data_IF_403607607762
#
_entry.id   IF_403607607762
#
_cell.length_a   1.000
_cell.length_b   1.000
_cell.length_c   1.000
_cell.angle_alpha   90.00
_cell.angle_beta   90.00
_cell.angle_gamma   90.00
#
_symmetry.space_group_name_H-M   'P 1'
#
loop_
_entity.id
_entity.type
_entity.pdbx_description
1 polymer ?
#
# COMPACT_ATOMS: atom_id res chain seq x y z
N UNK A 1 2.35 6.56 -0.29
CA UNK A 1 1.28 6.47 0.41
C UNK A 1 0.77 7.73 0.53
N UNK A 2 1.28 8.71 1.27
CA UNK A 2 0.70 9.77 1.48
C UNK A 2 0.47 10.63 0.88
N UNK A 3 0.79 10.97 -0.52
CA UNK A 3 0.10 11.81 -1.53
C UNK A 3 -0.74 10.99 -2.32
N UNK A 4 -1.14 9.77 -2.39
CA UNK A 4 -2.10 9.41 -2.41
C UNK A 4 -3.59 9.33 -1.84
N UNK A 5 -3.45 9.29 -0.43
CA UNK A 5 -4.21 9.58 0.89
C UNK A 5 -4.25 11.08 0.89
N UNK A 6 -3.63 11.79 0.91
CA UNK A 6 -4.23 13.16 0.24
C UNK A 6 -5.32 13.60 -1.07
N UNK A 7 -4.82 12.91 -1.64
CA UNK A 7 -5.67 13.02 -3.25
C UNK A 7 -7.40 11.93 -2.95
N UNK A 8 -6.78 11.29 -2.40
CA UNK A 8 -8.16 10.73 -2.01
C UNK A 8 -9.58 11.52 -1.25
N UNK A 9 -8.48 12.10 -0.09
CA UNK A 9 -9.40 12.62 0.60
C UNK A 9 -9.71 14.18 0.40
N UNK A 10 -9.21 14.95 -0.82
CA UNK A 10 -9.58 15.91 -1.47
C UNK A 10 -10.73 15.25 -2.16
N UNK A 11 -10.78 14.39 -2.98
CA UNK A 11 -12.13 13.21 -3.82
C UNK A 11 -13.28 12.78 -2.69
N UNK A 12 -13.05 13.68 -1.26
CA UNK A 12 -14.19 13.34 -0.71
C UNK A 12 -14.10 11.94 0.43
N UNK A 13 -13.59 11.03 -0.09
CA UNK A 13 -12.82 9.88 0.47
C UNK A 13 -12.48 9.57 1.95
N UNK A 14 -13.04 8.89 3.24
CA UNK A 14 -12.14 8.32 3.94
C UNK A 14 -11.32 7.35 3.64
N UNK A 15 -9.82 7.71 4.40
CA UNK A 15 -8.73 6.82 3.69
C UNK A 15 -8.09 6.82 5.23
N UNK A 16 -8.05 4.98 5.23
CA UNK A 16 -7.58 4.69 6.55
C UNK A 16 -5.74 4.33 6.39
N UNK A 17 -4.98 4.56 6.40
CA UNK A 17 -3.22 4.45 6.58
C UNK A 17 -3.21 3.39 7.29
N UNK A 18 -2.48 2.16 7.14
CA UNK A 18 -1.72 1.27 7.69
C UNK A 18 -0.19 1.37 7.51
N UNK A 19 0.74 2.02 8.45
CA UNK A 19 2.14 2.00 8.49
C UNK A 19 2.77 0.62 8.79
N UNK A 20 2.78 -0.22 8.21
CA UNK A 20 3.22 -1.36 8.19
C UNK A 20 4.94 -1.97 8.06
N UNK A 21 5.27 -0.51 8.07
CA UNK A 21 6.88 -0.48 8.09
C UNK A 21 6.83 -0.23 9.95
N UNK A 22 6.59 -1.24 10.70
CA UNK A 22 6.64 -1.60 11.96
C UNK A 22 7.96 -1.17 12.63
N UNK A 23 8.98 -1.72 12.05
CA UNK A 23 10.25 -0.80 12.54
C UNK A 23 10.57 0.53 12.34
N UNK A 24 10.19 0.74 11.40
CA UNK A 24 11.18 2.73 11.10
C UNK A 24 9.49 3.32 10.47
N UNK A 25 8.81 3.52 11.11
CA UNK A 25 7.53 4.05 10.85
C UNK A 25 7.70 5.36 10.07
N UNK A 26 7.50 5.73 9.39
CA UNK A 26 7.53 7.26 8.56
C UNK A 26 6.20 7.90 8.36
N UNK A 27 5.04 7.07 8.80
CA UNK A 27 3.38 7.84 8.23
C UNK A 27 3.33 8.96 9.57
N UNK A 28 3.73 8.97 10.96
CA UNK A 28 3.48 9.83 11.58
C UNK A 28 4.03 10.76 11.62
N UNK A 29 5.15 10.99 11.44
CA UNK A 29 6.10 11.96 10.95
C UNK A 29 5.62 12.89 9.89
N UNK A 30 4.94 12.37 8.23
CA UNK A 30 4.65 13.27 7.72
C UNK A 30 3.16 13.53 7.97
N UNK A 31 2.46 12.54 8.68
CA UNK A 31 1.00 13.36 9.23
C UNK A 31 0.99 13.46 10.88
N UNK A 32 1.07 14.45 11.49
CA UNK A 32 1.40 14.68 12.52
C UNK A 32 0.52 13.98 13.55
N UNK A 33 0.51 12.73 14.16
CA UNK A 33 -0.54 11.90 14.56
C UNK A 33 -1.34 11.42 14.03
N UNK A 34 -2.24 10.61 14.43
CA UNK A 34 -2.95 9.35 14.22
C UNK A 34 -4.36 9.59 13.02
N UNK A 35 -4.51 11.21 13.64
CA UNK A 35 -5.89 11.92 12.58
C UNK A 35 -5.58 13.46 12.51
N UNK A 36 -4.47 13.38 11.45
CA UNK A 36 -4.01 14.68 10.74
C UNK A 36 -5.31 15.13 10.11
N UNK A 37 -6.10 14.78 9.11
CA UNK A 37 -7.13 15.42 8.77
C UNK A 37 -8.45 14.31 8.94
N UNK A 38 -10.00 15.30 8.50
CA UNK A 38 -10.88 15.15 9.07
C UNK A 38 -11.32 13.46 8.66
N UNK A 39 -10.41 13.39 6.69
CA UNK A 39 -11.07 12.44 6.14
C UNK A 39 -9.90 11.03 6.56
N UNK A 40 -8.54 11.50 6.71
CA UNK A 40 -7.07 11.02 6.96
C UNK A 40 -7.06 10.41 8.57
N UNK A 41 -6.86 8.79 8.89
CA UNK A 41 -6.21 8.15 9.97
C UNK A 41 -5.81 7.36 9.53
N UNK A 42 -4.57 7.51 10.43
CA UNK A 42 -3.41 6.72 10.44
C UNK A 42 -2.90 5.46 11.72
N UNK A 43 -2.55 4.40 10.99
CA UNK A 43 -1.99 3.49 12.32
C UNK A 43 -0.81 3.00 12.07
N UNK A 44 0.10 4.04 13.39
CA UNK A 44 1.44 3.47 12.95
C UNK A 44 1.57 2.99 14.57
N UNK A 45 2.43 2.30 14.28
CA UNK A 45 3.52 1.84 15.83
C UNK A 45 3.96 2.69 16.13
N UNK A 46 4.58 4.10 15.91
CA UNK A 46 5.50 4.63 16.24
C UNK A 46 6.49 4.27 17.24
N UNK A 47 6.85 4.55 18.30
CA UNK A 47 8.25 3.81 18.59
C UNK A 47 8.25 2.42 19.51
N UNK A 48 7.26 2.12 19.53
CA UNK A 48 6.85 0.63 20.13
C UNK A 48 7.44 -0.53 20.04
N UNK A 49 7.97 -0.84 18.72
CA UNK A 49 8.83 -1.72 18.39
C UNK A 49 10.30 -1.62 17.42
N UNK A 50 10.73 -0.22 17.90
CA UNK A 50 11.80 0.35 17.19
C UNK A 50 13.47 -0.52 17.70
N UNK A 51 12.92 -0.91 19.16
CA UNK A 51 13.78 -1.83 19.40
C UNK A 51 14.37 -3.26 19.48
N UNK A 52 13.68 -3.71 18.37
CA UNK A 52 13.49 -4.97 17.82
C UNK A 52 13.72 -4.96 16.76
N UNK A 53 15.03 -5.86 16.61
CA UNK A 53 15.79 -5.71 15.88
C UNK A 53 15.26 -7.02 14.21
N UNK A 54 14.61 -7.58 15.01
CA UNK A 54 13.49 -8.62 14.42
C UNK A 54 11.49 -8.92 14.69
N UNK A 55 10.86 -8.79 13.99
CA UNK A 55 9.62 -8.63 14.51
C UNK A 55 8.72 -10.15 14.48
N UNK A 56 8.81 -10.88 15.87
CA UNK A 56 8.25 -11.73 15.28
C UNK A 56 6.49 -11.94 14.93
N UNK A 57 6.19 -12.97 13.87
CA UNK A 57 4.85 -12.95 13.30
C UNK A 57 3.47 -12.60 14.65
N UNK A 58 3.54 -12.94 16.04
CA UNK A 58 3.03 -12.78 16.81
C UNK A 58 2.95 -11.23 16.86
N UNK A 59 4.18 -10.56 17.15
CA UNK A 59 3.84 -8.97 17.01
C UNK A 59 2.96 -8.20 16.01
N UNK A 60 3.37 -8.74 14.68
CA UNK A 60 2.51 -8.46 13.28
C UNK A 60 0.90 -8.56 13.47
N UNK A 61 0.64 -9.92 13.93
CA UNK A 61 -0.74 -9.99 14.03
C UNK A 61 -1.35 -8.98 14.79
N UNK A 62 -1.03 -9.06 16.05
CA UNK A 62 -1.60 -8.28 16.83
C UNK A 62 -1.26 -6.49 16.51
N UNK A 63 -0.57 -6.08 15.78
CA UNK A 63 -0.67 -5.00 15.08
C UNK A 63 -1.62 -4.99 14.05
N UNK A 64 -1.80 -6.01 13.08
CA UNK A 64 -2.84 -5.86 12.02
C UNK A 64 -4.11 -6.23 13.03
N UNK A 65 -3.90 -7.09 13.94
CA UNK A 65 -5.84 -6.65 14.67
C UNK A 65 -6.23 -5.22 15.16
N UNK A 66 -5.26 -4.77 15.76
CA UNK A 66 -5.63 -3.36 15.83
C UNK A 66 -5.62 -2.54 15.06
N UNK A 67 -5.42 -2.98 13.89
CA UNK A 67 -5.64 -1.80 12.57
C UNK A 67 -7.17 -1.86 12.14
N UNK A 68 -7.44 -3.43 11.95
CA UNK A 68 -8.63 -4.43 12.11
C UNK A 68 -9.67 -3.17 13.09
N UNK A 69 -9.43 -3.33 13.85
CA UNK A 69 -10.55 -2.77 14.91
C UNK A 69 -10.72 -1.73 14.62
N UNK A 70 -9.65 -0.78 14.14
CA UNK A 70 -10.37 0.89 13.32
C UNK A 70 -10.47 0.82 12.93
N UNK A 71 -10.53 -0.07 11.68
CA UNK A 71 -10.98 0.15 10.03
C UNK A 71 -12.56 -0.24 10.60
N UNK A 72 -13.26 -1.07 11.04
CA UNK A 72 -14.53 -1.50 11.30
C UNK A 72 -14.94 0.00 12.41
N UNK A 73 -14.12 0.78 12.92
CA UNK A 73 -15.23 1.39 13.86
C UNK A 73 -14.84 2.77 12.83
N UNK A 74 -13.84 3.10 11.73
CA UNK A 74 -13.93 4.57 11.13
C UNK A 74 -14.74 4.36 9.96
N UNK A 75 -15.32 2.77 8.87
CA UNK A 75 -15.51 2.61 8.04
C UNK A 75 -15.39 3.21 7.00
N UNK A 76 -13.83 2.91 6.76
CA UNK A 76 -13.22 4.00 5.26
C UNK A 76 -13.23 3.47 4.19
N UNK A 77 -13.46 4.42 2.89
CA UNK A 77 -13.58 3.90 1.65
C UNK A 77 -12.03 2.98 1.01
N UNK A 78 -10.96 3.86 1.47
CA UNK A 78 -9.96 3.13 1.07
C UNK A 78 -9.21 2.81 2.65
N UNK A 79 -8.77 1.59 2.41
CA UNK A 79 -7.37 1.20 3.18
C UNK A 79 -5.85 1.17 2.32
N UNK A 80 -5.08 2.35 2.45
CA UNK A 80 -3.70 2.24 1.98
C UNK A 80 -2.98 1.64 3.22
N UNK A 81 -2.30 0.69 2.84
CA UNK A 81 -1.25 0.04 3.46
C UNK A 81 0.42 0.67 3.08
N UNK A 82 1.44 0.84 4.05
CA UNK A 82 2.47 0.93 3.65
C UNK A 82 3.21 0.43 3.97
N UNK A 83 4.33 -0.65 2.96
CA UNK A 83 4.74 -1.18 3.19
C UNK A 83 6.63 -1.47 3.84
N UNK A 84 6.97 -1.61 4.70
CA UNK A 84 9.02 -2.31 4.76
C UNK A 84 9.24 -2.80 3.16
N UNK A 85 10.19 -1.84 2.76
CA UNK A 85 11.04 -2.24 1.62
C UNK A 85 11.46 -4.20 1.92
N UNK A 86 11.39 -4.30 0.61
CA UNK A 86 11.97 -5.54 0.55
C UNK A 86 11.02 -6.76 0.96
N UNK A 87 10.80 -7.87 0.78
CA UNK A 87 10.20 -9.21 1.34
C UNK A 87 10.62 -9.28 2.96
N UNK A 88 9.19 -9.18 3.61
CA UNK A 88 10.05 -9.76 5.08
C UNK A 88 8.91 -10.37 5.63
N UNK A 89 8.76 -10.99 7.10
CA UNK A 89 7.73 -11.16 7.91
C UNK A 89 5.95 -10.33 8.11
N UNK A 90 6.46 -9.14 8.08
CA UNK A 90 5.12 -8.54 7.84
C UNK A 90 4.45 -8.82 6.15
N UNK A 91 4.79 -9.07 5.13
CA UNK A 91 4.42 -9.03 3.81
C UNK A 91 3.49 -10.29 3.80
N UNK A 92 4.45 -11.27 4.99
CA UNK A 92 3.83 -12.80 4.50
C UNK A 92 2.63 -13.01 5.78
N UNK A 93 2.47 -12.56 6.67
CA UNK A 93 1.42 -11.91 7.21
C UNK A 93 0.25 -11.24 7.46
N UNK A 94 0.52 -10.39 6.20
CA UNK A 94 -0.56 -9.36 5.77
C UNK A 94 -0.99 -9.92 4.78
N UNK A 95 -0.64 -10.71 3.91
CA UNK A 95 -0.85 -11.60 2.85
C UNK A 95 -1.70 -12.79 3.11
N UNK A 96 -1.69 -12.93 3.95
CA UNK A 96 -2.23 -14.41 4.75
C UNK A 96 -3.49 -14.20 5.53
N UNK A 97 -4.09 -12.98 5.80
CA UNK A 97 -4.76 -11.96 6.58
C UNK A 97 -5.09 -10.78 5.57
N UNK A 98 -5.34 -10.14 4.56
CA UNK A 98 -6.20 -8.92 3.96
C UNK A 98 -6.10 -9.38 2.59
N UNK A 99 -7.40 -9.60 2.06
CA UNK A 99 -7.58 -9.87 0.60
C UNK A 99 -7.11 -8.25 0.33
N UNK A 100 -6.05 -8.00 -0.71
CA UNK A 100 -5.92 -6.94 -1.50
C UNK A 100 -6.21 -6.95 -2.86
N UNK A 101 -6.59 -5.81 -3.33
CA UNK A 101 -7.53 -5.23 -4.42
C UNK A 101 -6.36 -5.02 -5.21
N UNK A 102 -5.46 -4.16 -5.22
CA UNK A 102 -4.67 -3.82 -5.58
C UNK A 102 -3.28 -3.36 -5.29
N UNK A 103 -2.24 -3.95 -5.78
CA UNK A 103 -0.78 -3.90 -5.31
C UNK A 103 0.29 -2.95 -6.52
N UNK A 104 0.51 -2.04 -5.77
CA UNK A 104 1.42 -0.68 -6.46
C UNK A 104 2.76 -0.69 -5.72
N UNK A 105 3.47 -1.48 -6.95
CA UNK A 105 5.33 -1.32 -6.63
C UNK A 105 5.80 -0.11 -7.02
N UNK A 106 6.31 0.35 -5.95
CA UNK A 106 7.02 1.65 -6.33
C UNK A 106 9.10 1.39 -6.25
N UNK A 107 9.38 1.44 -7.43
CA UNK A 107 10.91 1.47 -7.74
C UNK A 107 11.33 2.94 -8.37
N UNK A 108 12.78 2.77 -8.29
CA UNK A 108 13.21 3.44 -8.85
C UNK A 108 13.68 3.37 -10.28
N UNK A 109 14.20 4.41 -11.11
CA UNK A 109 14.52 3.94 -12.71
C UNK A 109 16.03 3.46 -12.84
N UNK A 110 16.76 2.30 -11.76
CA UNK A 110 17.88 1.94 -11.78
C UNK A 110 17.55 0.39 -12.42
N UNK A 111 18.62 0.15 -12.48
CA UNK A 111 18.73 -1.56 -12.67
C UNK A 111 18.69 -2.89 -12.10
N UNK A 112 19.17 -2.28 -10.55
CA UNK A 112 19.28 -3.01 -8.89
C UNK A 112 17.78 -2.83 -8.73
N UNK A 113 17.32 -1.60 -8.88
CA UNK A 113 15.43 -1.05 -8.35
C UNK A 113 14.78 -2.40 -9.09
N UNK A 114 14.94 -2.24 -10.63
CA UNK A 114 13.92 -3.11 -11.24
C UNK A 114 14.28 -4.66 -11.05
N UNK A 115 15.77 -4.73 -10.73
CA UNK A 115 15.74 -6.32 -10.07
C UNK A 115 14.64 -6.87 -8.83
N UNK A 116 14.86 -6.25 -8.03
CA UNK A 116 14.17 -6.36 -6.83
C UNK A 116 13.11 -6.10 -6.74
N UNK A 117 12.23 -5.21 -7.60
CA UNK A 117 10.69 -4.93 -7.61
C UNK A 117 9.97 -6.43 -8.47
N UNK A 118 11.16 -6.60 -9.79
CA UNK A 118 10.56 -7.97 -10.12
C UNK A 118 10.90 -9.21 -9.27
N UNK A 119 11.41 -9.21 -8.80
CA UNK A 119 11.79 -10.48 -7.58
C UNK A 119 10.62 -10.64 -6.61
N UNK A 120 10.25 -9.07 -6.28
CA UNK A 120 9.07 -8.88 -5.27
C UNK A 120 7.54 -9.12 -5.75
N UNK A 121 7.58 -9.08 -7.15
CA UNK A 121 6.06 -9.23 -7.94
C UNK A 121 6.33 -11.22 -8.15
N UNK A 122 7.19 -11.94 -8.38
CA UNK A 122 7.38 -13.13 -8.32
C UNK A 122 6.46 -13.52 -6.98
N UNK A 123 7.23 -12.74 -6.08
CA UNK A 123 6.80 -13.29 -4.50
C UNK A 123 5.09 -13.26 -4.53
N UNK A 124 4.54 -11.85 -4.69
CA UNK A 124 3.28 -11.29 -4.63
C UNK A 124 2.41 -12.32 -5.48
N UNK A 125 3.15 -12.34 -7.01
CA UNK A 125 2.31 -13.84 -7.74
C UNK A 125 1.72 -14.64 -7.16
N UNK A 126 2.69 -15.72 -6.22
CA UNK A 126 3.10 -16.89 -5.80
C UNK A 126 2.14 -16.73 -4.82
N UNK A 127 1.71 -15.76 -4.12
CA UNK A 127 1.50 -15.71 -2.93
C UNK A 127 -0.26 -15.52 -2.54
N UNK A 128 -0.53 -14.62 -3.52
CA UNK A 128 -1.63 -14.36 -4.24
C UNK A 128 -2.50 -14.75 -5.62
N UNK A 129 -2.06 -14.99 -6.08
CA UNK A 129 -2.22 -15.70 -7.72
C UNK A 129 -2.10 -14.09 -8.89
N UNK A 130 -3.72 -13.84 -9.09
CA UNK A 130 -3.85 -12.93 -9.82
C UNK A 130 -4.16 -11.57 -8.96
N UNK A 131 -3.43 -10.49 -9.05
CA UNK A 131 -3.66 -9.59 -8.44
C UNK A 131 -3.72 -8.58 -8.71
N UNK A 132 -4.66 -7.37 -8.89
CA UNK A 132 -4.20 -6.31 -10.09
C UNK A 132 -2.97 -5.41 -9.68
N UNK A 133 -2.33 -4.95 -10.18
CA UNK A 133 -0.84 -4.65 -10.13
C UNK A 133 -0.46 -3.91 -11.16
N UNK A 134 0.46 -2.35 -10.40
CA UNK A 134 0.88 -1.74 -11.41
C UNK A 134 2.32 -1.38 -10.62
N UNK A 135 3.09 -0.55 -11.84
CA UNK A 135 4.53 0.25 -11.34
C UNK A 135 4.39 1.47 -11.35
N UNK A 136 4.91 2.04 -10.19
CA UNK A 136 5.40 3.31 -10.34
C UNK A 136 6.99 3.69 -10.37
N UNK A 137 7.56 4.41 -11.13
CA UNK A 137 8.91 4.55 -11.34
C UNK A 137 8.88 6.10 -10.10
N UNK A 138 10.08 5.73 -9.26
CA UNK A 138 9.98 7.09 -8.17
C UNK A 138 11.48 7.78 -8.67
N UNK A 139 11.67 8.93 -8.25
CA UNK A 139 12.71 9.74 -8.51
C UNK A 139 13.27 9.78 -9.74
N UNK A 140 13.10 9.72 -10.94
CA UNK A 140 12.82 10.14 -12.48
C UNK A 140 13.80 10.71 -12.53
N UNK A 141 14.99 10.92 -13.52
CA UNK A 141 15.62 11.91 -14.07
C UNK A 141 15.37 11.94 -15.69
N UNK A 142 14.34 12.54 -15.86
CA UNK A 142 14.12 12.69 -17.77
C UNK A 142 12.74 11.33 -17.82
N UNK A 143 13.03 10.99 -19.06
CA UNK A 143 11.95 10.63 -19.83
C UNK A 143 12.26 8.96 -19.71
N UNK A 144 13.50 8.89 -19.59
CA UNK A 144 13.91 6.85 -19.75
C UNK A 144 12.94 6.11 -18.53
N UNK A 145 12.89 5.34 -18.78
CA UNK A 145 12.12 4.48 -18.14
C UNK A 145 12.75 3.21 -18.26
N UNK A 146 12.72 1.60 -17.03
CA UNK A 146 12.93 -0.03 -17.46
C UNK A 146 11.71 -0.32 -18.21
N UNK A 147 12.01 -1.77 -18.62
CA UNK A 147 11.28 -2.27 -18.79
C UNK A 147 10.13 -3.06 -18.06
N UNK A 148 8.66 -3.64 -18.35
CA UNK A 148 8.47 -4.28 -17.12
C UNK A 148 6.97 -5.39 -17.81
N UNK A 149 7.15 -6.00 -16.90
CA UNK A 149 5.89 -7.15 -17.29
C UNK A 149 5.05 -6.40 -16.99
N UNK A 150 4.23 -5.57 -16.44
CA UNK A 150 3.11 -5.16 -16.15
C UNK A 150 2.82 -3.47 -16.22
N UNK A 151 2.08 -2.68 -16.34
CA UNK A 151 1.59 -1.71 -16.68
C UNK A 151 2.60 -0.26 -16.15
N UNK A 152 3.07 0.28 -16.49
CA UNK A 152 3.97 1.57 -15.48
C UNK A 152 2.89 2.65 -15.45
N UNK A 153 2.44 2.60 -14.40
CA UNK A 153 1.10 4.05 -14.60
C UNK A 153 2.17 5.07 -13.91
N UNK A 154 3.19 5.69 -13.64
CA UNK A 154 3.21 6.77 -13.45
C UNK A 154 4.88 6.93 -13.09
N UNK A 155 5.20 7.79 -13.45
CA UNK A 155 6.94 8.33 -13.38
C UNK A 155 6.67 9.68 -11.96
N UNK A 156 7.24 9.23 -11.34
CA UNK A 156 7.32 10.34 -10.57
C UNK A 156 9.20 11.46 -10.21
N UNK A 157 9.02 12.71 -10.71
CA UNK A 157 10.54 13.31 -11.10
C UNK A 157 10.61 13.50 -9.44
N UNK A 158 12.56 13.49 -10.23
CA UNK A 158 13.14 13.43 -8.86
C UNK A 158 13.14 14.93 -8.41
N UNK A 159 13.28 15.59 -7.25
CA UNK A 159 12.85 16.76 -6.96
C UNK A 159 13.92 17.21 -6.03
N UNK A 160 14.89 18.42 -5.73
CA UNK A 160 15.66 18.51 -4.73
C UNK A 160 14.95 19.47 -3.69
N UNK A 161 15.27 19.05 -2.37
CA UNK A 161 14.78 19.68 -0.89
C UNK A 161 13.13 20.03 -0.82
N UNK A 162 12.47 18.76 -1.47
CA UNK A 162 11.58 18.29 -1.10
C UNK A 162 10.38 17.67 0.08
N UNK A 163 9.84 18.53 0.89
CA UNK A 163 8.58 17.82 1.72
C UNK A 163 7.51 17.33 0.49
N UNK A 164 6.76 16.43 1.61
CA UNK A 164 6.06 15.59 0.27
C UNK A 164 5.06 15.95 -0.44
N UNK A 165 4.21 17.32 0.64
CA UNK A 165 3.57 18.58 -0.03
C UNK A 165 3.99 19.17 -0.99
N UNK A 166 5.00 19.65 -1.17
CA UNK A 166 5.40 20.29 -2.43
C UNK A 166 5.80 19.05 -3.95
N UNK A 167 6.27 18.02 -3.44
CA UNK A 167 6.11 17.00 -4.10
C UNK A 167 4.66 16.59 -4.63
N UNK A 168 3.57 16.18 -4.07
CA UNK A 168 2.49 16.80 -4.45
C UNK A 168 2.33 17.62 -5.48
N UNK A 169 2.29 18.64 -5.18
CA UNK A 169 2.22 19.98 -6.02
C UNK A 169 2.88 19.91 -7.67
N UNK A 170 4.45 19.28 -6.89
CA UNK A 170 5.16 19.34 -8.85
C UNK A 170 4.72 18.49 -9.62
N UNK A 171 4.50 17.42 -8.65
CA UNK A 171 3.92 15.86 -9.64
C UNK A 171 2.55 16.00 -9.75
N UNK A 172 1.57 16.49 -9.96
CA UNK A 172 0.09 16.33 -9.42
C UNK A 172 -0.09 15.26 -10.53
N UNK A 173 -0.34 15.38 -11.45
CA UNK A 173 -0.63 14.71 -12.84
C UNK A 173 -0.53 13.31 -12.43
N UNK A 174 0.96 13.31 -11.79
CA UNK A 174 1.45 11.31 -11.98
C UNK A 174 0.85 11.07 -10.56
N UNK A 175 0.50 11.71 -9.63
CA UNK A 175 0.10 11.24 -8.59
C UNK A 175 -1.74 10.55 -8.78
N UNK A 176 -2.08 11.92 -9.78
CA UNK A 176 -3.55 11.90 -10.18
C UNK A 176 -3.87 10.51 -10.95
N UNK A 177 -2.88 10.09 -11.87
CA UNK A 177 -2.65 8.97 -12.52
C UNK A 177 -2.94 7.45 -12.01
N UNK A 178 -2.09 7.64 -10.28
CA UNK A 178 -1.90 6.59 -9.71
C UNK A 178 -3.16 6.40 -9.01
N UNK A 179 -4.37 7.43 -8.48
CA UNK A 179 -5.24 7.39 -8.09
C UNK A 179 -5.90 6.75 -8.66
N UNK A 180 -6.52 7.52 -10.42
CA UNK A 180 -7.48 7.18 -11.31
C UNK A 180 -7.22 5.39 -11.66
N UNK A 181 -6.15 5.02 -11.29
CA UNK A 181 -5.93 3.54 -11.94
C UNK A 181 -5.90 2.89 -11.00
N UNK A 182 -6.30 2.80 -9.46
CA UNK A 182 -6.65 2.23 -8.61
C UNK A 182 -8.01 2.40 -8.24
N UNK A 183 -8.57 3.87 -8.46
CA UNK A 183 -10.05 3.90 -9.00
C UNK A 183 -10.57 3.29 -9.62
N UNK A 184 -10.10 2.52 -11.12
CA UNK A 184 -10.77 2.26 -12.19
C UNK A 184 -10.80 0.75 -11.67
N UNK A 185 -9.42 -0.14 -11.45
CA UNK A 185 -9.02 -1.31 -11.01
C UNK A 185 -10.12 -1.94 -10.08
N UNK A 186 -11.25 -1.28 -8.92
CA UNK A 186 -12.21 -1.16 -8.80
C UNK A 186 -13.58 -2.24 -9.17
N UNK A 187 -13.59 -2.10 -10.39
CA UNK A 187 -14.82 -2.13 -11.10
C UNK A 187 -14.92 -3.67 -11.73
N UNK A 188 -13.61 -4.14 -11.84
CA UNK A 188 -13.11 -5.29 -12.95
C UNK A 188 -13.12 -6.24 -11.85
N UNK A 189 -13.17 -6.18 -10.16
CA UNK A 189 -12.59 -7.05 -9.42
C UNK A 189 -13.84 -8.38 -8.74
N UNK A 190 -14.71 -7.27 -8.71
CA UNK A 190 -16.26 -8.18 -8.50
C UNK A 190 -16.73 -9.11 -8.80
N UNK A 191 -16.48 -9.79 -10.30
CA UNK A 191 -16.89 -10.86 -11.36
C UNK A 191 -16.32 -11.51 -10.63
N UNK A 192 -14.80 -11.76 -10.82
CA UNK A 192 -14.17 -13.38 -10.97
C UNK A 192 -13.89 -14.14 -9.47
N UNK A 193 -13.79 -13.70 -8.53
CA UNK A 193 -13.46 -14.41 -7.60
C UNK A 193 -14.52 -15.11 -6.75
N UNK A 194 -14.77 -16.64 -7.56
CA UNK A 194 -15.34 -17.48 -6.91
C UNK A 194 -14.13 -18.84 -6.64
N UNK A 195 -14.21 -18.97 -5.33
CA UNK A 195 -13.51 -19.89 -4.37
C UNK A 195 -13.38 -21.30 -5.02
N UNK A 196 -11.99 -21.48 -5.32
CA UNK A 196 -11.54 -22.52 -5.97
C UNK A 196 -9.56 -22.73 -5.57
N UNK A 197 -9.15 -21.89 -5.00
CA UNK A 197 -8.13 -22.21 -4.85
C UNK A 197 -7.60 -22.28 -3.11
N UNK A 198 -7.14 -23.31 -2.90
CA UNK A 198 -7.01 -24.39 -1.41
C UNK A 198 -6.63 -23.17 -0.46
N UNK A 199 -7.06 -22.21 0.67
CA UNK A 199 -6.35 -21.61 1.49
C UNK A 199 -7.06 -22.70 2.74
N UNK A 200 -5.80 -22.86 3.88
CA UNK A 200 -6.08 -23.84 4.80
C UNK A 200 -7.91 -23.46 5.45
N UNK A 201 -8.57 -24.81 5.36
CA UNK A 201 -10.32 -24.07 6.10
C UNK A 201 -10.11 -23.71 7.29
N UNK A 202 -8.74 -23.43 8.34
CA UNK A 202 -8.46 -23.18 9.54
C UNK A 202 -8.77 -21.38 9.54
N UNK A 203 -8.19 -20.92 8.33
CA UNK A 203 -7.94 -19.44 8.23
C UNK A 203 -9.63 -18.56 7.98
N UNK A 204 -10.22 -17.53 9.41
CA UNK A 204 -10.61 -17.22 8.99
C UNK A 204 -10.65 -15.76 8.37
N UNK A 205 -10.70 -15.51 6.65
CA UNK A 205 -10.80 -14.94 5.95
C UNK A 205 -11.55 -13.54 5.84
N UNK A 206 -12.68 -14.20 6.77
CA UNK A 206 -13.93 -13.81 6.25
C UNK A 206 -14.06 -12.16 6.71
N UNK A 207 -13.31 -11.78 7.59
CA UNK A 207 -13.64 -10.89 8.32
C UNK A 207 -13.15 -9.26 8.18
N UNK A 208 -12.74 -9.11 7.32
CA UNK A 208 -12.34 -7.95 6.66
C UNK A 208 -13.24 -7.90 5.02
N UNK A 209 -14.34 -7.95 5.52
CA UNK A 209 -15.51 -7.61 4.66
C UNK A 209 -16.16 -6.69 4.98
N UNK A 210 -15.36 -5.35 4.90
CA UNK A 210 -16.44 -3.76 4.30
C UNK A 210 -17.63 -4.01 3.38
N UNK A 211 -19.15 -3.93 4.25
CA UNK A 211 -19.95 -4.43 3.41
C UNK A 211 -20.19 -2.50 3.14
N UNK A 212 -20.49 -2.46 2.16
CA UNK A 212 -21.25 -1.26 1.69
C UNK A 212 -20.66 -0.68 0.00
N UNK A 213 -21.13 -0.66 -1.03
CA UNK A 213 -20.87 0.34 -2.73
C UNK A 213 -19.63 0.91 -2.87
N UNK A 214 -18.27 0.42 -3.01
CA UNK A 214 -17.40 0.54 -3.22
C UNK A 214 -16.45 0.89 -1.43
N UNK A 215 -15.46 -0.11 -1.01
CA UNK A 215 -14.47 0.00 -0.62
C UNK A 215 -13.49 -1.19 -0.88
N UNK A 216 -12.07 -0.37 -0.41
CA UNK A 216 -11.07 -0.57 -1.59
C UNK A 216 -9.57 -1.03 -0.76
N UNK A 217 -9.02 -1.90 -1.08
CA UNK A 217 -7.95 -1.84 -0.09
C UNK A 217 -6.78 -1.93 -0.69
N UNK A 218 -5.22 -1.11 -0.84
CA UNK A 218 -4.40 -1.24 -1.20
C UNK A 218 -2.78 -0.94 -0.68
N UNK A 219 -2.09 -1.88 -1.24
CA UNK A 219 -0.71 -2.46 -0.31
C UNK A 219 0.02 -1.90 -1.33
N UNK A 220 1.11 -0.76 -1.44
CA UNK A 220 2.83 -1.58 -1.91
C UNK A 220 3.57 -0.10 -1.99
N UNK A 221 4.51 0.22 -1.18
CA UNK A 221 5.56 0.76 -1.60
C UNK A 221 6.61 0.11 -1.31
N UNK A 222 7.22 -0.30 -2.40
CA UNK A 222 8.89 -0.70 -1.68
C UNK A 222 9.55 0.49 -1.57
N UNK A 223 9.81 1.17 -0.42
CA UNK A 223 11.27 2.12 -1.13
C UNK A 223 12.25 1.47 -0.72
N UNK A 224 13.36 1.32 -1.65
CA UNK A 224 14.69 1.69 -1.81
C UNK A 224 15.05 2.56 -1.02
#
# INVERSE_FOLDING_TARGET
>A
TANIARLLAKQGNKVFIIDADINTPSMNTEFEGDHPHEMIWVHSSGNMFSKFIYLEKSMVRQYLELAKKKIHSINPDYVLIDTPPSVTNVHIELLSRVKVSYVLFVTQPTKLSNQDVLRTMDFFHERCGKVNCGIVENMCYGTEHNEYPIRLVAQIPMQDNMNTENLLTNAYNEFQKIVDEIVQSDIVVLEEYSTENGYDENFDVTDIHITGSRKHYFTHELKY
#
